data_IF_398651762527
#
_entry.id   IF_398651762527
#
_cell.length_a   1.000
_cell.length_b   1.000
_cell.length_c   1.000
_cell.angle_alpha   90.00
_cell.angle_beta   90.00
_cell.angle_gamma   90.00
#
_symmetry.space_group_name_H-M   'P 1'
#
loop_
_entity.id
_entity.type
_entity.pdbx_description
1 polymer ?
#
# COMPACT_ATOMS: atom_id res chain seq x y z
N UNK A 1 69.02 -10.81 4.76
CA UNK A 1 68.99 -11.06 6.11
C UNK A 1 67.67 -10.69 6.45
N UNK A 2 66.96 -11.82 6.86
CA UNK A 2 66.08 -11.52 7.55
C UNK A 2 66.11 -11.74 9.00
N UNK A 3 65.09 -10.65 9.38
CA UNK A 3 64.98 -10.56 10.51
C UNK A 3 63.69 -11.30 11.33
N UNK A 4 63.59 -11.95 11.66
CA UNK A 4 62.42 -12.56 12.30
C UNK A 4 62.39 -12.22 13.96
N UNK A 5 60.98 -11.52 14.08
CA UNK A 5 60.90 -11.27 15.38
C UNK A 5 59.75 -12.05 15.89
N UNK A 6 60.41 -12.79 16.88
CA UNK A 6 59.83 -13.95 17.47
C UNK A 6 58.48 -13.19 18.89
N UNK A 7 57.88 -12.50 18.87
CA UNK A 7 56.93 -12.01 19.70
C UNK A 7 56.35 -13.55 20.18
N UNK A 8 56.72 -13.49 21.63
CA UNK A 8 56.48 -14.44 22.74
C UNK A 8 55.18 -14.14 23.42
N UNK A 9 53.94 -14.43 23.09
CA UNK A 9 52.84 -14.49 23.65
C UNK A 9 52.57 -15.63 24.92
N UNK A 10 53.08 -15.55 25.91
CA UNK A 10 52.82 -16.46 27.09
C UNK A 10 51.63 -15.86 27.82
N UNK A 11 50.71 -16.19 28.17
CA UNK A 11 49.78 -15.71 28.93
C UNK A 11 48.64 -15.07 28.50
N UNK A 12 47.91 -16.25 27.79
CA UNK A 12 46.43 -15.81 27.11
C UNK A 12 46.07 -17.54 28.17
N UNK A 13 45.42 -17.45 29.01
CA UNK A 13 44.77 -18.39 29.75
C UNK A 13 43.50 -19.59 28.65
N UNK A 14 43.42 -20.60 28.98
CA UNK A 14 42.65 -21.75 28.07
C UNK A 14 41.47 -21.48 28.53
N UNK A 15 41.38 -20.55 29.28
CA UNK A 15 39.95 -20.31 29.82
C UNK A 15 38.78 -20.06 28.42
N UNK A 16 39.13 -19.85 26.97
CA UNK A 16 38.49 -19.54 26.28
C UNK A 16 37.68 -20.66 25.22
N UNK A 17 37.70 -22.00 25.88
CA UNK A 17 37.77 -23.02 25.02
C UNK A 17 36.66 -24.10 25.59
N UNK A 18 36.02 -23.31 26.47
CA UNK A 18 34.64 -23.52 26.95
C UNK A 18 33.96 -22.65 26.33
N UNK A 19 33.30 -22.56 24.94
CA UNK A 19 32.38 -21.80 24.24
C UNK A 19 31.18 -22.90 24.60
N UNK A 20 30.30 -22.57 25.82
CA UNK A 20 29.18 -23.37 26.01
C UNK A 20 28.25 -23.36 24.50
N UNK A 21 28.01 -24.83 24.23
CA UNK A 21 26.93 -25.08 23.13
C UNK A 21 25.70 -24.29 23.91
N UNK A 22 25.61 -23.02 24.11
CA UNK A 22 24.44 -22.26 24.07
C UNK A 22 23.80 -21.74 23.00
N UNK A 23 22.74 -22.01 22.70
CA UNK A 23 22.07 -21.63 21.55
C UNK A 23 21.66 -20.31 22.01
N UNK A 24 22.41 -19.24 20.91
CA UNK A 24 22.09 -18.01 21.02
C UNK A 24 20.84 -17.31 20.43
N UNK A 25 19.84 -17.02 21.57
CA UNK A 25 18.66 -16.48 21.10
C UNK A 25 18.80 -15.70 20.38
N UNK A 26 17.61 -15.29 19.87
CA UNK A 26 17.14 -14.49 19.21
C UNK A 26 17.37 -12.57 19.62
N UNK A 27 17.16 -12.34 20.76
CA UNK A 27 17.24 -11.59 21.28
C UNK A 27 19.04 -11.41 21.31
N UNK A 28 19.79 -12.08 21.80
CA UNK A 28 21.02 -11.97 21.85
C UNK A 28 21.63 -11.32 20.18
N UNK A 29 21.12 -11.45 19.71
CA UNK A 29 21.90 -11.16 18.15
C UNK A 29 21.25 -9.52 18.35
N UNK A 30 21.82 -9.12 17.21
CA UNK A 30 22.44 -7.48 17.24
C UNK A 30 21.08 -6.79 16.64
N UNK A 31 20.47 -5.77 16.94
CA UNK A 31 19.03 -5.52 17.12
C UNK A 31 18.65 -5.44 15.46
N UNK A 32 20.06 -5.28 14.86
CA UNK A 32 19.90 -4.88 13.14
C UNK A 32 19.58 -6.29 12.55
N UNK A 33 20.20 -6.98 13.14
CA UNK A 33 19.64 -8.56 12.78
C UNK A 33 18.35 -9.46 12.77
N UNK A 34 17.86 -9.06 14.37
CA UNK A 34 16.46 -8.94 14.39
C UNK A 34 15.62 -9.23 13.49
N UNK A 35 14.78 -10.77 13.38
CA UNK A 35 13.92 -10.41 12.28
C UNK A 35 12.40 -9.24 12.03
N UNK A 36 12.28 -9.54 13.16
CA UNK A 36 11.47 -8.17 13.09
C UNK A 36 11.84 -6.75 13.12
N UNK A 37 12.95 -5.91 13.56
CA UNK A 37 13.50 -5.37 13.72
C UNK A 37 13.57 -4.60 12.47
N UNK A 38 14.12 -5.97 11.59
CA UNK A 38 14.30 -5.70 10.23
C UNK A 38 13.52 -5.68 9.27
N UNK A 39 12.38 -6.37 9.64
CA UNK A 39 11.06 -5.99 9.11
C UNK A 39 10.72 -4.38 8.68
N UNK A 40 10.64 -4.25 10.18
CA UNK A 40 10.12 -2.40 10.31
C UNK A 40 11.09 -1.56 9.57
N UNK A 41 12.37 -1.82 9.99
CA UNK A 41 13.63 -1.09 9.16
C UNK A 41 13.38 -1.16 7.17
N UNK A 42 13.56 -2.59 7.11
CA UNK A 42 14.00 -2.70 5.69
C UNK A 42 12.93 -2.64 4.79
N UNK A 43 11.84 -3.29 5.13
CA UNK A 43 10.53 -4.47 4.78
C UNK A 43 10.75 -5.55 4.59
N UNK A 44 9.59 -5.92 3.72
CA UNK A 44 9.12 -7.41 4.15
C UNK A 44 10.12 -7.96 3.08
N UNK A 45 10.28 -7.74 1.83
CA UNK A 45 11.08 -8.45 0.87
C UNK A 45 12.87 -8.27 1.05
N UNK A 46 13.40 -7.81 1.82
CA UNK A 46 14.78 -8.19 2.74
C UNK A 46 14.70 -9.19 3.81
N UNK A 47 13.58 -9.72 3.66
CA UNK A 47 13.85 -10.84 4.74
C UNK A 47 13.42 -12.25 3.96
N UNK A 48 14.16 -13.33 4.30
CA UNK A 48 13.67 -14.71 3.88
C UNK A 48 12.25 -15.19 4.50
N UNK A 49 11.73 -16.34 3.28
CA UNK A 49 10.92 -17.34 3.99
C UNK A 49 10.79 -17.60 5.32
N UNK A 50 12.40 -18.04 6.20
CA UNK A 50 12.03 -18.58 7.56
C UNK A 50 11.96 -17.43 8.58
N UNK A 51 12.51 -16.27 7.89
CA UNK A 51 12.48 -15.16 8.76
C UNK A 51 11.19 -14.08 8.90
N UNK A 52 10.18 -14.70 7.68
CA UNK A 52 9.20 -14.15 7.61
C UNK A 52 8.10 -15.25 8.85
N UNK A 53 7.99 -16.49 8.75
CA UNK A 53 7.66 -17.53 9.33
C UNK A 53 8.53 -17.65 11.03
N UNK A 54 9.45 -17.28 11.15
CA UNK A 54 9.51 -17.20 12.38
C UNK A 54 8.99 -15.65 13.28
N UNK A 55 8.80 -14.61 12.23
CA UNK A 55 7.99 -13.55 13.17
C UNK A 55 6.80 -14.45 13.31
N UNK A 56 6.35 -14.92 12.62
CA UNK A 56 4.72 -15.29 13.29
C UNK A 56 4.73 -16.51 13.93
N UNK A 57 5.21 -17.53 14.47
CA UNK A 57 5.80 -18.19 15.31
C UNK A 57 6.22 -17.90 16.47
N UNK A 58 6.76 -16.47 16.92
CA UNK A 58 7.52 -15.92 17.49
C UNK A 58 8.53 -16.59 18.38
N UNK A 59 8.88 -17.34 18.98
CA UNK A 59 9.99 -18.70 19.90
C UNK A 59 9.91 -19.64 18.81
N UNK A 60 11.31 -19.78 18.78
CA UNK A 60 11.95 -21.48 18.63
C UNK A 60 11.98 -22.35 19.74
N UNK A 61 12.50 -23.80 20.05
CA UNK A 61 12.52 -24.14 21.08
C UNK A 61 13.66 -24.46 21.80
N UNK A 62 14.22 -25.33 23.03
CA UNK A 62 15.44 -25.40 23.56
C UNK A 62 16.21 -25.56 22.86
N UNK A 63 16.77 -26.08 21.46
CA UNK A 63 17.68 -26.01 20.97
C UNK A 63 17.85 -25.31 19.60
N UNK A 64 17.01 -24.65 18.97
CA UNK A 64 16.87 -23.95 17.86
C UNK A 64 16.30 -22.47 17.95
N UNK A 65 16.39 -21.37 17.58
CA UNK A 65 16.02 -20.39 16.86
C UNK A 65 14.62 -20.65 16.58
N UNK A 66 13.85 -19.28 16.49
CA UNK A 66 12.59 -19.64 15.61
C UNK A 66 13.00 -19.69 14.15
N UNK A 67 13.85 -18.68 13.94
CA UNK A 67 14.40 -19.02 12.43
C UNK A 67 14.95 -20.12 11.54
N UNK A 68 16.04 -21.06 12.85
CA UNK A 68 16.41 -21.90 12.44
C UNK A 68 15.52 -23.08 12.30
N UNK A 69 14.36 -23.06 13.20
CA UNK A 69 13.27 -24.17 13.18
C UNK A 69 12.53 -24.07 11.66
N UNK A 70 12.21 -22.34 11.45
CA UNK A 70 11.68 -22.52 10.35
C UNK A 70 12.55 -22.98 9.02
N UNK A 71 14.20 -22.42 8.70
CA UNK A 71 14.69 -23.35 7.77
C UNK A 71 14.70 -24.79 8.11
N UNK A 72 14.45 -25.32 8.75
CA UNK A 72 14.56 -27.16 8.64
C UNK A 72 12.72 -27.21 8.07
N UNK A 73 12.27 -26.68 8.83
CA UNK A 73 10.82 -27.21 7.90
C UNK A 73 10.68 -26.81 6.54
N UNK A 74 11.19 -25.55 6.73
CA UNK A 74 11.04 -24.97 4.64
C UNK A 74 12.15 -25.97 4.13
N UNK A 75 13.34 -26.42 4.43
CA UNK A 75 14.05 -27.24 4.10
C UNK A 75 13.64 -28.89 3.40
N UNK A 76 12.60 -29.17 4.77
CA UNK A 76 12.06 -30.53 4.17
C UNK A 76 10.34 -30.03 3.16
N UNK A 77 10.48 -29.49 2.50
CA UNK A 77 9.60 -28.61 1.86
C UNK A 77 10.03 -28.38 0.98
N UNK A 78 11.86 -28.94 0.43
CA UNK A 78 12.82 -28.12 -0.66
C UNK A 78 12.35 -26.18 -0.75
N UNK A 79 11.97 -25.79 0.50
CA UNK A 79 12.21 -24.40 0.27
C UNK A 79 10.69 -23.80 -0.42
N UNK A 80 9.75 -24.74 -0.47
CA UNK A 80 8.79 -24.41 -1.43
C UNK A 80 7.17 -24.02 -0.11
N UNK A 81 6.97 -22.84 -0.82
CA UNK A 81 5.53 -22.34 0.32
C UNK A 81 4.27 -23.02 -0.29
N UNK A 82 4.01 -23.53 -1.22
CA UNK A 82 3.11 -24.26 -1.86
C UNK A 82 3.14 -25.68 -0.95
N UNK A 83 4.09 -26.33 -0.57
CA UNK A 83 4.31 -27.55 0.15
C UNK A 83 4.25 -27.32 0.92
N UNK A 84 4.65 -26.49 1.90
CA UNK A 84 4.37 -25.80 3.42
C UNK A 84 2.64 -25.97 3.89
N UNK A 85 2.25 -24.93 2.45
CA UNK A 85 0.88 -24.98 2.64
C UNK A 85 0.17 -26.22 2.51
N UNK A 86 0.36 -27.00 2.51
CA UNK A 86 -0.17 -28.75 2.39
C UNK A 86 0.07 -29.57 3.15
N UNK A 87 0.92 -29.27 4.39
CA UNK A 87 0.96 -29.53 5.09
C UNK A 87 -0.28 -29.91 6.27
N UNK A 88 -0.25 -31.03 7.07
CA UNK A 88 -1.80 -30.63 8.22
C UNK A 88 -1.17 -30.32 9.75
N UNK A 89 -1.84 -29.52 10.86
CA UNK A 89 -1.34 -29.34 11.74
C UNK A 89 -0.33 -30.67 12.45
N UNK A 90 -0.77 -31.81 12.14
CA UNK A 90 0.10 -33.33 12.57
C UNK A 90 1.67 -33.50 12.00
N UNK A 91 1.61 -32.90 10.88
CA UNK A 91 2.74 -32.97 10.11
C UNK A 91 3.92 -31.81 10.73
N UNK A 92 3.13 -30.44 10.70
CA UNK A 92 4.19 -29.51 11.44
C UNK A 92 4.29 -29.90 13.16
N UNK A 93 3.49 -30.37 13.73
CA UNK A 93 4.02 -30.76 15.12
C UNK A 93 4.91 -31.52 15.39
N UNK A 94 5.29 -32.66 13.94
CA UNK A 94 6.33 -33.47 14.39
C UNK A 94 7.77 -32.80 14.68
N UNK A 95 7.79 -31.94 14.47
CA UNK A 95 8.47 -30.67 14.77
C UNK A 95 8.69 -30.22 15.92
N UNK A 96 9.96 -30.45 16.81
CA UNK A 96 10.01 -30.17 18.15
C UNK A 96 10.06 -28.36 18.20
N UNK A 97 9.13 -27.92 19.42
CA UNK A 97 8.73 -26.32 19.03
C UNK A 97 8.13 -26.12 18.53
N UNK A 98 7.14 -26.51 17.91
CA UNK A 98 6.04 -26.59 17.01
C UNK A 98 4.68 -27.17 17.42
N UNK A 99 4.03 -26.85 18.68
CA UNK A 99 2.69 -27.16 18.95
C UNK A 99 1.42 -26.59 18.40
N UNK A 100 0.32 -27.22 18.47
CA UNK A 100 -1.11 -26.70 17.86
C UNK A 100 -0.96 -25.28 17.64
N UNK A 101 -1.08 -24.46 18.12
CA UNK A 101 -1.01 -22.73 17.97
C UNK A 101 -0.07 -22.61 16.66
N UNK A 102 0.81 -22.86 17.17
CA UNK A 102 2.23 -22.21 16.11
C UNK A 102 1.72 -22.96 14.87
N UNK A 103 1.52 -24.59 14.45
CA UNK A 103 0.70 -24.64 13.40
C UNK A 103 -0.53 -24.28 12.77
N UNK A 104 -1.14 -23.83 13.62
CA UNK A 104 -2.00 -23.42 13.10
C UNK A 104 -1.97 -21.72 12.28
N UNK A 105 -1.06 -21.11 13.23
CA UNK A 105 -0.74 -19.61 12.72
C UNK A 105 0.23 -19.86 11.36
N UNK A 106 0.93 -20.88 10.96
CA UNK A 106 1.49 -20.78 10.02
C UNK A 106 0.72 -21.32 8.49
N UNK A 107 -0.26 -22.45 8.60
CA UNK A 107 -1.19 -22.76 7.82
C UNK A 107 -2.53 -21.45 7.81
N UNK A 108 -2.98 -20.97 8.42
CA UNK A 108 -3.49 -19.55 8.59
C UNK A 108 -3.04 -18.61 7.59
N UNK A 109 -1.57 -18.21 7.64
CA UNK A 109 -0.66 -17.49 7.05
C UNK A 109 -0.64 -18.24 5.68
N UNK A 110 -0.31 -19.12 5.23
CA UNK A 110 -0.71 -19.95 3.69
C UNK A 110 -1.78 -19.50 3.40
N UNK A 111 -3.36 -19.99 3.98
CA UNK A 111 -3.98 -19.72 3.44
C UNK A 111 -4.79 -18.49 2.95
N UNK A 112 -4.12 -17.16 3.49
CA UNK A 112 -4.05 -15.69 3.86
C UNK A 112 -3.64 -15.54 2.63
N UNK A 113 -2.59 -16.12 2.35
CA UNK A 113 -1.92 -15.95 1.25
C UNK A 113 -2.10 -16.27 -0.42
N UNK A 114 -3.06 -17.68 -0.18
CA UNK A 114 -3.65 -18.16 -1.05
C UNK A 114 -5.04 -17.16 -1.54
N UNK A 115 -5.60 -16.73 -0.42
CA UNK A 115 -6.75 -16.24 -0.64
C UNK A 115 -6.41 -15.10 -1.63
N UNK A 116 -5.76 -13.70 -0.60
CA UNK A 116 -5.09 -12.73 -1.37
C UNK A 116 -4.70 -13.07 -3.06
N UNK A 117 -3.60 -14.36 -3.29
CA UNK A 117 -3.51 -14.79 -4.38
C UNK A 117 -4.69 -14.76 -5.76
N UNK A 118 -5.55 -14.71 -5.03
CA UNK A 118 -7.36 -15.45 -5.88
C UNK A 118 -8.16 -14.15 -5.78
N UNK A 119 -7.88 -13.26 -4.63
CA UNK A 119 -8.52 -11.65 -4.55
C UNK A 119 -8.23 -11.25 -6.68
N UNK A 120 -9.13 -10.82 -6.77
CA UNK A 120 -9.17 -10.05 -8.18
C UNK A 120 -8.43 -8.53 -8.13
N UNK A 121 -8.02 -8.41 -8.55
CA UNK A 121 -7.64 -6.61 -8.04
C UNK A 121 -8.65 -5.95 -8.68
N UNK A 122 -9.06 -4.97 -7.77
CA UNK A 122 -9.83 -4.24 -7.76
C UNK A 122 -10.06 -3.51 -8.67
N UNK A 123 -11.06 -3.68 -10.14
CA UNK A 123 -11.46 -3.01 -11.54
C UNK A 123 -11.65 -1.80 -11.03
N UNK A 124 -10.65 -1.22 -11.03
CA UNK A 124 -10.82 0.42 -10.56
C UNK A 124 -11.12 1.08 -11.82
N UNK A 125 -12.26 1.83 -12.15
CA UNK A 125 -13.42 2.73 -13.11
C UNK A 125 -12.12 3.24 -13.75
N UNK A 126 -12.50 3.14 -14.87
CA UNK A 126 -12.07 4.20 -16.02
C UNK A 126 -12.35 5.22 -16.13
N UNK A 127 -12.03 6.15 -15.83
CA UNK A 127 -12.80 7.98 -16.16
C UNK A 127 -11.82 8.65 -17.51
N UNK A 128 -11.13 8.05 -18.63
CA UNK A 128 -10.56 8.98 -19.10
C UNK A 128 -11.69 9.59 -20.21
N UNK A 129 -12.63 9.54 -20.11
CA UNK A 129 -13.51 10.55 -20.65
C UNK A 129 -14.28 11.16 -20.40
N UNK A 130 -15.27 12.21 -20.66
CA UNK A 130 -16.57 13.25 -20.20
C UNK A 130 -17.59 12.55 -19.42
N UNK A 131 -17.88 11.64 -20.66
CA UNK A 131 -18.93 10.70 -20.54
C UNK A 131 -18.68 9.82 -19.49
N UNK A 132 -17.59 9.15 -19.49
CA UNK A 132 -17.21 8.23 -18.15
C UNK A 132 -17.17 8.99 -17.13
N UNK A 133 -16.96 10.20 -16.92
CA UNK A 133 -16.88 11.06 -15.72
C UNK A 133 -18.63 11.40 -15.18
N UNK A 134 -19.33 11.84 -16.59
CA UNK A 134 -20.54 11.91 -16.08
C UNK A 134 -21.31 10.72 -15.76
N UNK A 135 -21.03 9.32 -16.46
CA UNK A 135 -21.70 7.89 -16.34
C UNK A 135 -21.74 8.03 -14.53
N UNK A 136 -20.43 8.13 -13.92
CA UNK A 136 -20.13 8.06 -12.97
C UNK A 136 -20.71 8.78 -12.23
N UNK A 137 -20.92 10.09 -11.73
CA UNK A 137 -20.98 11.46 -10.90
C UNK A 137 -22.56 11.59 -11.35
N UNK A 138 -23.44 11.01 -12.64
CA UNK A 138 -24.59 11.24 -12.43
C UNK A 138 -25.37 10.75 -11.45
N UNK A 139 -25.19 10.01 -11.09
CA UNK A 139 -25.97 8.70 -10.10
C UNK A 139 -25.64 9.16 -8.81
N UNK A 140 -25.16 10.11 -8.25
CA UNK A 140 -24.47 10.93 -7.11
C UNK A 140 -25.02 11.98 -6.72
N UNK A 141 -25.43 12.52 -7.94
CA UNK A 141 -25.49 14.08 -8.59
C UNK A 141 -27.00 14.41 -8.90
N UNK A 142 -27.86 13.70 -9.73
CA UNK A 142 -29.08 13.79 -10.12
C UNK A 142 -30.22 14.41 -8.99
N UNK A 143 -30.56 13.78 -7.69
CA UNK A 143 -31.55 14.10 -7.07
C UNK A 143 -30.81 15.46 -5.48
N UNK A 144 -29.60 15.92 -6.29
CA UNK A 144 -29.07 17.21 -5.21
C UNK A 144 -29.99 18.38 -5.50
N UNK A 145 -30.48 18.67 -4.06
CA UNK A 145 -31.19 20.26 -4.42
C UNK A 145 -30.10 21.27 -4.16
N UNK A 146 -29.15 21.16 -3.70
CA UNK A 146 -27.64 21.84 -3.72
C UNK A 146 -26.79 21.59 -4.86
N UNK A 147 -26.00 22.70 -4.43
CA UNK A 147 -24.21 22.27 -5.57
C UNK A 147 -24.00 21.84 -4.73
N UNK A 148 -22.97 20.94 -5.59
CA UNK A 148 -21.99 20.01 -4.42
C UNK A 148 -20.11 19.82 -5.69
N UNK A 149 -19.42 20.19 -4.91
CA UNK A 149 -18.34 20.37 -6.17
C UNK A 149 -17.36 18.96 -5.59
N UNK A 150 -16.93 17.96 -6.54
CA UNK A 150 -16.04 16.91 -6.39
C UNK A 150 -14.80 17.00 -6.75
N UNK A 151 -13.70 16.40 -6.26
CA UNK A 151 -12.79 16.10 -7.10
C UNK A 151 -12.36 14.39 -7.15
N UNK A 152 -12.14 14.13 -8.52
CA UNK A 152 -11.52 12.43 -9.01
C UNK A 152 -9.94 12.17 -9.29
N UNK A 153 -9.23 11.63 -8.32
CA UNK A 153 -8.37 11.44 -8.33
C UNK A 153 -7.93 10.19 -9.17
N UNK A 154 -6.66 10.25 -10.26
CA UNK A 154 -6.57 8.85 -11.31
C UNK A 154 -5.09 8.58 -11.11
N UNK A 155 -4.91 7.86 -11.35
CA UNK A 155 -3.59 7.76 -12.23
C UNK A 155 -3.11 7.49 -13.35
N UNK A 156 -2.07 7.15 -13.85
CA UNK A 156 -1.62 7.42 -15.16
C UNK A 156 -2.24 6.81 -16.34
N UNK A 157 -3.32 5.65 -15.73
CA UNK A 157 -4.24 5.39 -16.67
C UNK A 157 -5.36 5.62 -16.97
N UNK A 158 -5.87 6.46 -16.56
CA UNK A 158 -7.14 7.06 -16.10
C UNK A 158 -7.85 6.03 -15.17
N UNK A 159 -7.71 5.45 -14.56
CA UNK A 159 -7.90 4.89 -13.51
C UNK A 159 -8.51 5.36 -12.20
N UNK A 160 -9.20 5.75 -11.69
CA UNK A 160 -9.89 6.08 -10.41
C UNK A 160 -9.43 5.50 -9.10
N UNK A 161 -8.68 6.48 -8.36
CA UNK A 161 -7.87 6.45 -7.16
C UNK A 161 -9.01 6.70 -6.02
N UNK A 162 -10.05 7.57 -5.72
CA UNK A 162 -10.52 8.63 -5.30
C UNK A 162 -11.85 9.29 -5.58
N UNK A 163 -12.98 9.21 -5.58
CA UNK A 163 -13.72 10.55 -5.71
C UNK A 163 -14.48 11.00 -4.29
N UNK A 164 -13.91 12.45 -4.16
CA UNK A 164 -14.10 12.88 -3.09
C UNK A 164 -15.07 14.40 -3.04
N UNK A 165 -15.66 14.26 -2.39
CA UNK A 165 -16.49 15.77 -2.05
C UNK A 165 -15.71 16.89 -1.59
N UNK A 166 -15.46 17.79 -2.02
CA UNK A 166 -14.93 19.03 -1.78
C UNK A 166 -15.18 20.39 -1.39
N UNK A 167 -16.73 20.53 -1.76
CA UNK A 167 -17.51 21.32 -1.00
C UNK A 167 -18.98 21.14 -1.18
N UNK A 168 -19.54 21.62 -0.13
CA UNK A 168 -21.10 21.16 0.09
C UNK A 168 -21.87 22.79 0.53
N UNK A 169 -22.74 23.01 -0.30
CA UNK A 169 -23.85 23.67 -0.14
C UNK A 169 -23.75 25.45 -0.23
N UNK A 170 -24.13 26.14 -1.44
CA UNK A 170 -24.08 27.35 -1.80
C UNK A 170 -25.45 27.63 -2.46
N UNK A 171 -26.34 28.56 -2.59
CA UNK A 171 -27.46 28.74 -3.24
C UNK A 171 -27.27 29.48 -4.45
N UNK A 172 -25.97 30.01 -4.45
CA UNK A 172 -25.00 30.80 -5.36
C UNK A 172 -24.25 30.79 -5.70
N UNK A 173 -23.24 30.28 -4.99
CA UNK A 173 -21.95 29.88 -5.91
C UNK A 173 -21.19 28.90 -4.52
N UNK A 174 -20.84 27.66 -5.50
CA UNK A 174 -19.78 26.63 -4.09
C UNK A 174 -18.36 27.03 -4.36
N UNK A 175 -17.73 27.99 -3.16
CA UNK A 175 -16.13 28.54 -2.69
C UNK A 175 -15.19 27.05 -2.96
N UNK A 176 -14.81 26.37 -3.96
CA UNK A 176 -14.16 25.12 -3.90
C UNK A 176 -12.57 25.70 -3.52
N UNK A 177 -11.76 25.66 -3.27
CA UNK A 177 -10.20 26.07 -2.59
C UNK A 177 -9.52 24.97 -3.20
N UNK A 178 -8.51 25.51 -4.55
CA UNK A 178 -7.77 24.24 -4.95
C UNK A 178 -6.79 24.03 -4.52
N UNK A 179 -6.46 24.56 -2.97
CA UNK A 179 -5.62 24.35 -2.06
C UNK A 179 -5.91 22.44 -1.87
N UNK A 180 -7.54 22.55 -1.35
CA UNK A 180 -7.92 21.39 -0.97
C UNK A 180 -7.66 20.33 -1.70
N UNK A 181 -8.30 20.57 -3.00
CA UNK A 181 -7.59 20.17 -4.78
C UNK A 181 -6.69 19.18 -4.50
N UNK A 182 -5.46 19.93 -4.74
CA UNK A 182 -4.23 19.63 -5.04
C UNK A 182 -3.89 18.91 -3.44
N UNK A 183 -3.78 19.08 -2.09
CA UNK A 183 -3.65 18.68 -1.30
C UNK A 183 -4.09 17.03 -1.14
N UNK A 184 -5.50 16.95 -1.34
CA UNK A 184 -5.83 15.30 -1.68
C UNK A 184 -5.08 14.59 -3.05
N UNK A 185 -4.96 15.36 -4.12
CA UNK A 185 -3.95 14.96 -5.08
C UNK A 185 -3.11 14.43 -4.69
N UNK A 186 -2.02 15.25 -3.79
CA UNK A 186 -0.60 14.98 -3.66
C UNK A 186 -0.82 13.73 -2.38
N UNK A 187 -1.68 13.28 -1.22
CA UNK A 187 -1.72 12.46 -0.71
C UNK A 187 -2.50 11.04 -1.20
N UNK A 188 -3.04 11.38 -2.22
CA UNK A 188 -3.05 9.88 -2.91
C UNK A 188 -2.40 9.70 -4.03
N UNK A 189 -1.26 10.36 -4.36
CA UNK A 189 -0.31 10.13 -5.43
C UNK A 189 -1.16 10.14 -6.62
N UNK A 190 -2.06 10.83 -6.60
CA UNK A 190 -2.50 11.07 -8.10
C UNK A 190 -1.52 11.87 -8.90
N UNK A 191 -1.81 11.44 -10.77
CA UNK A 191 -1.49 11.55 -11.60
C UNK A 191 -2.10 12.89 -12.53
N UNK A 192 -3.50 12.72 -12.60
CA UNK A 192 -4.36 12.91 -13.33
C UNK A 192 -5.75 13.01 -12.54
N UNK A 193 -6.37 14.57 -12.52
CA UNK A 193 -7.38 14.80 -11.60
C UNK A 193 -8.56 15.42 -12.79
N UNK A 194 -9.39 15.16 -12.20
CA UNK A 194 -10.73 15.85 -12.53
C UNK A 194 -11.36 16.79 -11.25
N UNK A 195 -12.78 17.88 -11.86
CA UNK A 195 -13.55 18.10 -10.87
C UNK A 195 -14.70 17.83 -11.68
N UNK A 196 -15.77 17.82 -10.33
CA UNK A 196 -17.27 17.84 -11.32
C UNK A 196 -18.33 18.63 -10.06
N UNK A 197 -19.21 19.73 -10.61
CA UNK A 197 -20.16 19.92 -9.82
C UNK A 197 -21.33 20.08 -10.02
N UNK A 198 -22.29 19.77 -9.66
CA UNK A 198 -23.89 19.94 -10.14
C UNK A 198 -24.14 21.37 -10.49
N UNK A 199 -25.46 21.27 -10.99
CA UNK A 199 -25.77 22.55 -11.39
C UNK A 199 -27.95 21.72 -10.65
N UNK A 200 -28.16 22.23 -9.76
CA UNK A 200 -29.55 21.89 -9.83
C UNK A 200 -30.27 22.70 -10.42
N UNK A 201 -30.37 23.75 -11.02
CA UNK A 201 -31.23 24.27 -12.13
C UNK A 201 -31.27 23.43 -13.14
N UNK A 202 -30.52 22.24 -13.73
CA UNK A 202 -30.65 21.93 -14.80
C UNK A 202 -30.03 22.48 -16.17
N UNK A 203 -29.27 23.85 -15.94
CA UNK A 203 -28.46 24.62 -16.79
C UNK A 203 -27.27 24.08 -16.92
N UNK A 204 -26.73 23.60 -18.07
CA UNK A 204 -25.28 23.17 -18.03
C UNK A 204 -24.32 24.46 -18.45
N UNK A 205 -24.66 25.67 -19.11
CA UNK A 205 -23.88 26.82 -18.80
C UNK A 205 -22.78 26.90 -17.62
N UNK A 206 -21.71 26.97 -18.34
CA UNK A 206 -20.92 27.81 -16.82
C UNK A 206 -21.05 29.17 -16.58
N UNK A 207 -20.97 29.43 -15.24
CA UNK A 207 -20.90 30.62 -14.86
C UNK A 207 -19.56 31.39 -15.26
N UNK A 208 -19.77 32.53 -14.56
CA UNK A 208 -17.97 33.29 -14.67
C UNK A 208 -17.28 32.99 -13.40
N UNK A 209 -17.73 32.52 -12.39
CA UNK A 209 -17.35 31.82 -11.49
C UNK A 209 -16.88 30.17 -11.88
N UNK A 210 -17.12 29.57 -12.03
CA UNK A 210 -16.93 28.03 -13.29
C UNK A 210 -15.72 28.53 -13.59
N UNK A 211 -15.95 29.48 -14.68
CA UNK A 211 -14.46 30.15 -15.28
C UNK A 211 -13.31 29.96 -14.93
N UNK A 212 -13.63 30.84 -13.96
CA UNK A 212 -12.50 31.54 -12.64
C UNK A 212 -12.08 29.98 -11.92
N UNK A 213 -12.67 29.39 -11.93
CA UNK A 213 -12.27 28.12 -10.70
C UNK A 213 -11.34 27.17 -11.60
N UNK A 214 -11.80 27.10 -13.12
CA UNK A 214 -11.41 26.13 -13.76
C UNK A 214 -9.33 26.37 -14.07
N UNK A 215 -9.69 27.59 -14.40
CA UNK A 215 -8.35 28.17 -14.92
C UNK A 215 -7.16 28.46 -13.57
N UNK A 216 -7.76 28.02 -12.54
CA UNK A 216 -6.80 28.57 -11.57
C UNK A 216 -6.27 27.08 -11.00
N UNK A 217 -7.42 25.93 -11.18
CA UNK A 217 -6.87 24.15 -11.04
C UNK A 217 -6.13 24.46 -12.01
N UNK A 218 -6.57 24.91 -13.48
CA UNK A 218 -5.11 24.31 -14.36
C UNK A 218 -4.01 24.50 -14.30
N UNK A 219 -4.31 26.15 -13.78
CA UNK A 219 -2.61 26.74 -13.43
C UNK A 219 -2.09 26.10 -12.50
N UNK A 220 -2.60 25.86 -11.46
CA UNK A 220 -1.90 24.84 -9.99
C UNK A 220 -1.47 23.40 -10.79
N UNK A 221 -2.63 22.83 -10.94
CA UNK A 221 -2.04 21.66 -11.98
C UNK A 221 -0.42 21.46 -12.51
N UNK A 222 -0.81 22.26 -13.20
CA UNK A 222 0.37 22.62 -14.59
C UNK A 222 1.76 22.54 -13.75
N UNK A 223 1.66 23.75 -12.64
CA UNK A 223 2.89 23.96 -11.67
C UNK A 223 3.19 22.41 -11.01
N UNK A 224 2.47 21.76 -10.41
CA UNK A 224 2.64 20.65 -9.54
C UNK A 224 2.66 19.57 -10.63
N UNK A 225 3.00 19.54 -12.12
CA UNK A 225 2.98 18.49 -13.17
C UNK A 225 1.75 17.27 -12.53
N UNK A 226 0.61 17.68 -12.44
CA UNK A 226 -0.60 16.83 -12.57
C UNK A 226 -1.22 17.06 -13.95
N UNK A 227 -1.72 16.28 -14.70
CA UNK A 227 -2.62 16.27 -15.36
C UNK A 227 -3.79 16.72 -14.65
N UNK A 228 -4.61 17.89 -15.75
CA UNK A 228 -5.61 18.64 -15.41
C UNK A 228 -6.74 17.75 -16.29
N UNK A 229 -7.42 17.05 -16.61
CA UNK A 229 -8.05 16.18 -17.27
C UNK A 229 -9.55 16.96 -17.81
N UNK A 230 -10.23 17.15 -16.80
CA UNK A 230 -11.61 18.15 -16.95
C UNK A 230 -12.14 18.58 -16.01
N UNK A 231 -13.12 19.66 -16.31
CA UNK A 231 -13.96 20.38 -15.51
C UNK A 231 -15.31 19.76 -16.04
N UNK A 232 -16.37 18.56 -15.34
CA UNK A 232 -17.60 18.93 -15.68
C UNK A 232 -18.70 19.11 -14.81
N UNK A 233 -19.61 19.94 -15.48
CA UNK A 233 -21.39 20.29 -14.60
C UNK A 233 -21.75 19.40 -14.92
N UNK A 234 -22.58 18.44 -14.47
CA UNK A 234 -23.56 17.38 -14.03
C UNK A 234 -24.75 18.29 -13.77
N UNK A 235 -25.70 18.12 -14.97
CA UNK A 235 -27.30 17.66 -14.63
C UNK A 235 -27.91 16.74 -15.31
N UNK A 236 -29.58 16.61 -15.21
CA UNK A 236 -29.90 15.77 -15.34
C UNK A 236 -29.92 15.44 -16.62
N UNK A 237 -29.74 14.33 -16.73
CA UNK A 237 -29.43 13.56 -18.68
C UNK A 237 -28.48 13.92 -19.36
N UNK A 238 -27.59 15.49 -19.09
CA UNK A 238 -26.41 15.62 -20.13
C UNK A 238 -25.64 16.63 -19.39
N UNK A 239 -25.01 17.30 -19.91
CA UNK A 239 -23.26 17.69 -18.84
C UNK A 239 -22.75 18.38 -20.24
N UNK A 240 -22.06 19.64 -18.94
CA UNK A 240 -21.09 20.15 -20.05
C UNK A 240 -19.84 19.59 -19.99
N UNK A 241 -18.72 20.06 -20.40
CA UNK A 241 -17.13 19.37 -20.40
C UNK A 241 -16.07 20.91 -20.92
N UNK A 242 -15.34 20.92 -19.92
CA UNK A 242 -14.46 22.19 -20.95
C UNK A 242 -13.87 21.46 -21.39
N UNK A 243 -13.05 20.29 -21.12
CA UNK A 243 -12.08 19.93 -22.45
C UNK A 243 -12.94 19.81 -23.57
N UNK A 244 -14.10 18.71 -24.02
CA UNK A 244 -14.94 18.89 -24.94
C UNK A 244 -15.15 19.74 -25.58
N UNK A 245 -15.15 20.93 -25.57
CA UNK A 245 -15.92 22.72 -25.55
C UNK A 245 -14.49 23.30 -25.85
N UNK A 246 -13.07 22.47 -25.89
CA UNK A 246 -11.89 23.20 -26.30
C UNK A 246 -11.77 24.80 -25.14
N UNK A 247 -12.23 24.93 -23.51
CA UNK A 247 -11.80 25.81 -23.00
C UNK A 247 -10.88 25.13 -21.91
N UNK A 248 -10.10 24.06 -21.96
CA UNK A 248 -8.78 24.34 -21.15
C UNK A 248 -7.70 24.51 -21.77
#
# INVERSE_FOLDING_TARGET
>A
RQMCIRYRISGLREDVLQMSNGKLNINDWAEEDRPRERLERLGAEWLSNAELLAILIGSGNAHQTAVDLMKQVLGDCNNNLNTLGKLSIKDLERYNGIGPAKAITILAACELGKRRAKEKAEVRRDLGSATAIYNFMHPQMQDLDVEEGWVLLMNQHFKLIEAKRISFGGFTETAIDVRVILREAILKNATILAICHNHPSGNAVPSRADDQLTQRVQKACEVMRIHFLDHIIVCDGHYFSYNEQGRL
#
